data_IF_312693436769
#
_entry.id   IF_312693436769
#
_cell.length_a   1.000
_cell.length_b   1.000
_cell.length_c   1.000
_cell.angle_alpha   90.00
_cell.angle_beta   90.00
_cell.angle_gamma   90.00
#
_symmetry.space_group_name_H-M   'P 1'
#
loop_
_entity.id
_entity.type
_entity.pdbx_description
1 polymer ?
#
# COMPACT_ATOMS: atom_id res chain seq x y z
N UNK A 1 15.66 -14.76 44.65
CA UNK A 1 14.90 -15.24 43.05
C UNK A 1 14.38 -13.80 42.65
N UNK A 2 15.15 -13.16 41.52
CA UNK A 2 14.73 -12.49 41.06
C UNK A 2 13.65 -12.44 40.60
N UNK A 3 12.42 -11.47 40.87
CA UNK A 3 11.17 -11.53 40.17
C UNK A 3 10.97 -11.74 38.52
N UNK A 4 10.87 -12.83 38.08
CA UNK A 4 10.56 -13.01 36.35
C UNK A 4 9.19 -12.86 36.28
N UNK A 5 9.05 -12.30 35.01
CA UNK A 5 7.54 -12.27 34.66
C UNK A 5 7.07 -13.10 33.76
N UNK A 6 6.58 -13.67 34.36
CA UNK A 6 5.97 -15.23 33.17
C UNK A 6 4.99 -14.58 32.38
N UNK A 7 3.81 -14.66 32.52
CA UNK A 7 3.13 -13.87 32.46
C UNK A 7 2.14 -13.06 32.29
N UNK A 8 1.41 -11.99 31.67
CA UNK A 8 0.75 -10.81 32.52
C UNK A 8 -0.34 -10.81 31.13
N UNK A 9 -1.70 -9.50 31.62
CA UNK A 9 -2.31 -9.34 30.96
C UNK A 9 -2.86 -8.00 31.08
N UNK A 10 -2.94 -6.82 30.08
CA UNK A 10 -3.21 -5.42 30.33
C UNK A 10 -4.40 -5.51 29.22
N UNK A 11 -5.13 -4.47 29.88
CA UNK A 11 -6.14 -3.81 29.25
C UNK A 11 -6.05 -2.43 29.44
N UNK A 12 -6.03 -1.93 27.70
CA UNK A 12 -6.05 -0.85 27.62
C UNK A 12 -7.33 -0.01 27.06
N UNK A 13 -7.40 1.00 27.77
CA UNK A 13 -9.40 2.01 27.27
C UNK A 13 -8.56 3.04 27.06
N UNK A 14 -8.65 3.69 25.75
CA UNK A 14 -9.06 5.08 25.77
C UNK A 14 -10.28 5.52 25.33
N UNK A 15 -9.81 6.62 26.03
CA UNK A 15 -11.42 7.40 25.90
C UNK A 15 -11.46 8.86 25.29
N UNK A 16 -12.43 9.41 24.86
CA UNK A 16 -12.48 10.39 24.30
C UNK A 16 -13.72 11.31 23.91
N UNK A 17 -13.50 12.60 23.31
CA UNK A 17 -14.75 12.41 22.94
C UNK A 17 -14.46 13.92 21.73
N UNK A 18 -15.15 13.89 20.73
CA UNK A 18 -15.62 15.02 19.49
C UNK A 18 -16.91 15.51 19.02
N UNK A 19 -17.09 16.69 19.32
CA UNK A 19 -18.59 17.67 19.31
C UNK A 19 -19.22 16.71 19.80
N UNK A 20 -19.02 16.13 21.19
CA UNK A 20 -20.16 15.67 22.11
C UNK A 20 -19.90 14.01 22.14
N UNK A 21 -19.40 13.86 20.88
CA UNK A 21 -19.73 11.99 20.69
C UNK A 21 -18.31 11.32 21.86
N UNK A 22 -18.44 10.78 22.15
CA UNK A 22 -18.03 9.52 23.26
C UNK A 22 -17.16 8.68 22.10
N UNK A 23 -16.08 8.58 22.20
CA UNK A 23 -14.79 7.45 21.25
C UNK A 23 -14.19 6.81 22.10
N UNK A 24 -14.27 5.41 22.10
CA UNK A 24 -14.09 4.38 23.05
C UNK A 24 -13.16 3.29 22.47
N UNK A 25 -11.56 3.15 22.83
CA UNK A 25 -10.63 1.89 22.13
C UNK A 25 -10.48 1.20 23.11
N UNK A 26 -10.71 -0.50 22.79
CA UNK A 26 -10.02 -1.26 24.10
C UNK A 26 -9.05 -1.84 23.32
N UNK A 27 -8.18 -2.14 23.94
CA UNK A 27 -6.89 -3.24 23.56
C UNK A 27 -6.24 -4.06 24.84
N UNK A 28 -6.83 -5.65 24.49
CA UNK A 28 -6.34 -6.57 25.52
C UNK A 28 -5.02 -6.66 24.70
N UNK A 29 -3.93 -6.96 25.92
CA UNK A 29 -3.13 -7.36 25.48
C UNK A 29 -2.84 -8.79 26.75
N UNK A 30 -2.14 -9.99 26.26
CA UNK A 30 -2.07 -10.99 27.01
C UNK A 30 -0.92 -11.17 26.90
N UNK A 31 0.05 -11.49 27.68
CA UNK A 31 1.46 -12.51 27.39
C UNK A 31 1.30 -13.88 28.18
N UNK A 32 1.23 -14.72 27.11
CA UNK A 32 1.19 -16.09 27.11
C UNK A 32 1.89 -16.97 27.75
N UNK A 33 3.33 -16.54 27.27
CA UNK A 33 4.64 -17.57 27.69
C UNK A 33 5.73 -16.18 27.43
N UNK A 34 7.13 -16.38 28.41
CA UNK A 34 8.02 -15.92 28.46
C UNK A 34 9.01 -17.02 29.11
N UNK A 35 10.25 -16.86 28.33
CA UNK A 35 11.13 -17.39 28.74
C UNK A 35 12.62 -16.70 29.19
N UNK A 36 13.73 -17.11 30.10
CA UNK A 36 14.28 -16.70 29.95
C UNK A 36 15.74 -17.29 29.87
N UNK A 37 16.80 -16.59 29.87
CA UNK A 37 18.07 -17.21 29.62
C UNK A 37 18.78 -17.93 30.61
N UNK A 38 19.77 -18.23 31.02
CA UNK A 38 20.39 -18.88 31.78
C UNK A 38 21.32 -17.49 32.69
N UNK A 39 21.32 -16.45 32.17
CA UNK A 39 21.59 -15.09 32.50
C UNK A 39 20.75 -14.31 33.10
N UNK A 40 19.13 -14.35 33.09
CA UNK A 40 18.24 -13.92 33.27
C UNK A 40 17.74 -12.51 31.78
N UNK A 41 18.27 -12.78 31.09
CA UNK A 41 18.04 -12.15 29.93
C UNK A 41 16.41 -12.48 28.73
N UNK A 42 15.06 -12.23 28.35
CA UNK A 42 14.13 -13.18 28.15
C UNK A 42 14.72 -13.31 26.51
N UNK A 43 14.49 -14.80 26.72
CA UNK A 43 15.49 -15.46 25.06
C UNK A 43 13.58 -16.04 24.32
N UNK A 44 12.74 -15.85 24.71
CA UNK A 44 11.52 -15.94 23.99
C UNK A 44 10.23 -15.64 25.17
N UNK A 45 9.43 -15.08 24.09
CA UNK A 45 7.61 -14.67 24.48
C UNK A 45 7.17 -14.78 23.66
N UNK A 46 5.99 -15.18 23.96
CA UNK A 46 4.40 -15.10 22.91
C UNK A 46 3.45 -14.74 23.67
N UNK A 47 2.80 -13.87 22.92
CA UNK A 47 1.70 -12.50 23.39
C UNK A 47 0.08 -12.87 22.10
N UNK A 48 -0.90 -12.19 22.89
CA UNK A 48 -2.12 -12.25 22.09
C UNK A 48 -2.42 -11.06 22.07
N UNK A 49 -2.84 -9.89 21.39
CA UNK A 49 -3.50 -8.69 21.23
C UNK A 49 -4.81 -8.78 20.34
N UNK A 50 -5.62 -7.92 20.93
CA UNK A 50 -6.85 -8.10 20.71
C UNK A 50 -7.31 -6.36 20.76
N UNK A 51 -7.85 -6.03 19.55
CA UNK A 51 -8.96 -4.80 19.84
C UNK A 51 -9.84 -4.51 19.50
N UNK A 52 -10.76 -3.79 19.88
CA UNK A 52 -12.09 -3.62 19.59
C UNK A 52 -12.34 -2.86 18.65
N UNK A 53 -11.35 -1.96 18.07
CA UNK A 53 -11.33 -1.45 16.63
C UNK A 53 -11.32 -2.22 15.74
N UNK A 54 -10.67 -3.53 15.80
CA UNK A 54 -11.18 -4.75 14.31
C UNK A 54 -11.97 -5.46 15.73
N UNK A 55 -13.52 -5.29 15.31
CA UNK A 55 -14.51 -6.77 15.83
C UNK A 55 -14.41 -8.18 15.10
N UNK A 56 -13.23 -8.71 15.76
CA UNK A 56 -12.70 -10.09 15.06
C UNK A 56 -11.40 -10.14 14.51
N UNK A 57 -10.51 -9.30 14.62
CA UNK A 57 -9.09 -9.23 14.20
C UNK A 57 -8.30 -9.73 15.58
N UNK A 58 -7.38 -10.48 15.91
CA UNK A 58 -6.53 -10.75 16.74
C UNK A 58 -4.86 -10.96 16.25
N UNK A 59 -4.42 -10.61 16.91
CA UNK A 59 -2.75 -10.76 16.54
C UNK A 59 -1.74 -11.24 17.48
N UNK A 60 -1.50 -12.47 17.15
CA UNK A 60 -0.12 -13.38 18.11
C UNK A 60 1.03 -13.22 17.39
N UNK A 61 1.97 -12.94 18.29
CA UNK A 61 3.12 -12.22 18.26
C UNK A 61 4.41 -13.32 19.18
N UNK A 62 4.99 -14.09 18.64
CA UNK A 62 6.51 -14.55 18.86
C UNK A 62 7.53 -14.09 18.81
N UNK A 63 8.29 -13.88 19.66
CA UNK A 63 9.57 -12.96 19.85
C UNK A 63 10.53 -14.29 20.30
N UNK A 64 11.64 -14.30 19.98
CA UNK A 64 13.06 -15.29 20.38
C UNK A 64 14.26 -14.57 19.68
N UNK A 65 14.58 -14.46 21.17
CA UNK A 65 16.14 -14.42 20.91
C UNK A 65 17.30 -14.95 20.13
N UNK A 66 17.82 -14.66 19.07
CA UNK A 66 19.05 -15.73 18.70
C UNK A 66 20.13 -15.48 19.17
N UNK A 67 20.67 -14.04 19.01
CA UNK A 67 22.12 -13.50 20.41
C UNK A 67 22.15 -12.20 20.71
N UNK A 68 22.69 -12.48 22.32
CA UNK A 68 23.18 -11.16 22.82
C UNK A 68 24.28 -10.23 22.36
N UNK A 69 24.78 -9.43 22.75
CA UNK A 69 26.12 -9.09 22.79
C UNK A 69 26.47 -8.98 24.21
N UNK A 70 28.00 -8.74 24.68
CA UNK A 70 28.41 -8.90 26.07
C UNK A 70 27.62 -8.21 27.11
N UNK A 71 27.45 -7.31 26.38
CA UNK A 71 26.11 -6.23 27.93
C UNK A 71 24.84 -6.54 27.51
N UNK A 72 24.63 -7.96 27.26
CA UNK A 72 22.82 -8.11 27.27
C UNK A 72 22.26 -7.89 25.96
N UNK A 73 22.62 -6.84 25.58
CA UNK A 73 21.55 -6.17 24.34
C UNK A 73 21.27 -6.99 23.18
N UNK A 74 20.62 -6.94 22.55
CA UNK A 74 19.75 -8.39 21.54
C UNK A 74 20.85 -8.22 20.39
N UNK A 75 21.57 -9.01 19.20
CA UNK A 75 22.05 -8.24 18.07
C UNK A 75 21.26 -9.49 17.01
N UNK A 76 20.68 -9.90 17.09
CA UNK A 76 19.67 -11.23 16.54
C UNK A 76 18.54 -11.29 17.00
N UNK A 77 17.10 -10.92 16.54
CA UNK A 77 15.86 -12.11 16.73
C UNK A 77 15.14 -11.96 16.15
N UNK A 78 14.44 -13.11 15.97
CA UNK A 78 13.14 -13.45 15.10
C UNK A 78 12.22 -13.28 16.03
N UNK A 79 11.20 -12.61 14.98
CA UNK A 79 9.39 -12.15 15.65
C UNK A 79 8.69 -12.63 14.88
N UNK A 80 7.53 -13.83 14.79
CA UNK A 80 6.55 -14.10 14.04
C UNK A 80 5.23 -13.65 14.38
N UNK A 81 4.57 -12.63 13.62
CA UNK A 81 3.19 -11.90 13.72
C UNK A 81 2.02 -12.38 12.64
N UNK A 82 1.59 -13.63 13.78
CA UNK A 82 -0.12 -14.30 12.51
C UNK A 82 -0.98 -13.14 13.42
N UNK A 83 -1.34 -12.53 11.95
CA UNK A 83 -2.75 -11.81 12.28
C UNK A 83 -3.97 -12.62 11.94
N UNK A 84 -5.33 -12.63 12.74
CA UNK A 84 -5.97 -13.63 12.09
C UNK A 84 -7.67 -13.22 12.62
N UNK A 85 -8.47 -14.02 11.82
CA UNK A 85 -9.98 -13.72 11.89
C UNK A 85 -10.57 -14.53 13.09
N UNK A 86 -10.61 -13.88 14.45
CA UNK A 86 -11.37 -14.48 16.01
C UNK A 86 -12.17 -15.29 15.65
N UNK A 87 -12.71 -14.78 15.13
CA UNK A 87 -15.18 -15.44 15.18
C UNK A 87 -14.67 -16.77 14.63
N UNK A 88 -14.00 -17.03 13.31
CA UNK A 88 -13.51 -18.26 12.97
C UNK A 88 -12.80 -18.74 13.03
N UNK A 89 -11.56 -18.32 13.95
CA UNK A 89 -10.08 -19.11 14.40
C UNK A 89 -9.31 -19.34 13.27
N UNK A 90 -9.20 -18.18 12.53
CA UNK A 90 -8.78 -18.16 11.30
C UNK A 90 -9.11 -17.83 10.08
N UNK A 91 -9.89 -19.27 9.89
CA UNK A 91 -11.05 -19.35 8.41
C UNK A 91 -11.06 -18.34 7.71
N UNK A 92 -11.59 -17.24 7.80
CA UNK A 92 -11.73 -16.27 6.87
C UNK A 92 -10.72 -15.53 6.59
N UNK A 93 -9.61 -15.10 7.66
CA UNK A 93 -8.37 -14.55 7.42
C UNK A 93 -7.39 -14.96 8.32
N UNK A 94 -6.37 -15.19 8.02
CA UNK A 94 -5.01 -15.88 8.65
C UNK A 94 -3.42 -16.01 7.93
N UNK A 95 -2.93 -14.49 8.23
CA UNK A 95 -2.08 -14.12 7.98
C UNK A 95 -0.72 -14.49 8.96
N UNK A 96 0.60 -14.89 8.43
CA UNK A 96 1.78 -15.25 9.05
C UNK A 96 2.79 -14.17 8.25
N UNK A 97 3.90 -13.68 9.10
CA UNK A 97 4.90 -13.05 8.73
C UNK A 97 6.01 -13.27 9.92
N UNK A 98 7.20 -13.75 9.57
CA UNK A 98 8.02 -13.90 10.23
C UNK A 98 8.98 -12.86 9.83
N UNK A 99 10.17 -12.31 10.71
CA UNK A 99 10.94 -11.42 10.11
C UNK A 99 11.65 -11.73 11.31
N UNK A 100 13.08 -12.08 10.68
CA UNK A 100 14.44 -12.04 11.29
C UNK A 100 15.40 -10.54 11.44
N UNK A 101 15.34 -10.07 12.39
CA UNK A 101 16.05 -9.03 12.69
C UNK A 101 17.46 -9.48 13.02
N UNK A 102 18.44 -8.46 12.59
CA UNK A 102 20.11 -8.32 12.04
C UNK A 102 20.53 -6.72 13.09
N UNK A 103 20.80 -7.04 13.87
CA UNK A 103 21.23 -5.27 14.57
C UNK A 103 22.85 -5.53 14.36
N UNK A 104 23.21 -4.84 13.06
CA UNK A 104 24.71 -4.42 12.99
C UNK A 104 24.70 -3.08 12.24
N UNK A 105 26.02 -2.49 12.44
CA UNK A 105 26.00 -1.14 11.43
C UNK A 105 26.24 -1.57 9.66
N UNK A 106 24.94 -1.01 9.23
CA UNK A 106 25.00 -0.95 7.91
C UNK A 106 25.49 0.57 7.50
N UNK A 107 25.81 0.48 5.99
CA UNK A 107 26.32 1.49 5.32
C UNK A 107 25.89 1.48 3.89
N UNK A 108 25.58 2.61 2.93
CA UNK A 108 24.84 2.32 2.01
C UNK A 108 26.54 3.30 1.02
N UNK A 109 26.60 2.50 0.07
CA UNK A 109 28.20 2.82 -1.04
C UNK A 109 27.54 3.79 -1.93
N UNK A 110 28.44 4.77 -2.18
CA UNK A 110 28.15 5.60 -3.58
C UNK A 110 28.22 4.65 -5.21
N UNK A 111 26.78 4.12 -5.32
CA UNK A 111 26.57 3.22 -6.25
C UNK A 111 25.36 2.41 -5.79
N UNK A 112 24.72 2.13 -4.36
CA UNK A 112 23.61 1.82 -4.42
C UNK A 112 23.95 0.16 -3.27
N UNK A 113 25.19 0.00 -2.90
CA UNK A 113 25.71 -1.04 -2.85
C UNK A 113 25.56 -0.92 -0.87
N UNK A 114 24.80 -1.98 -0.04
CA UNK A 114 24.56 -1.95 1.12
C UNK A 114 26.09 -2.76 1.44
N UNK A 115 26.56 -2.40 2.60
CA UNK A 115 27.53 -3.10 3.48
C UNK A 115 27.27 -3.42 4.79
N UNK A 116 27.83 -4.57 5.14
CA UNK A 116 27.96 -4.70 7.10
C UNK A 116 28.91 -4.43 7.41
N UNK A 117 29.31 -3.42 8.53
CA UNK A 117 30.43 -3.37 8.98
C UNK A 117 30.28 -4.19 10.40
N UNK A 118 30.53 -5.59 10.34
CA UNK A 118 30.24 -6.72 11.79
C UNK A 118 31.12 -6.41 12.84
N UNK A 119 31.79 -5.33 12.79
CA UNK A 119 32.91 -4.63 13.62
C UNK A 119 32.12 -3.97 14.70
N UNK A 120 31.11 -3.07 14.01
CA UNK A 120 30.79 -2.33 14.68
C UNK A 120 28.78 -2.76 14.97
N UNK A 121 28.78 -2.22 16.63
CA UNK A 121 27.43 -2.11 16.94
C UNK A 121 26.37 -1.42 15.95
N UNK A 122 25.09 -1.90 15.94
CA UNK A 122 24.20 -1.94 15.13
C UNK A 122 23.19 -0.89 16.40
N UNK A 123 24.05 -0.57 17.49
CA UNK A 123 23.51 0.63 18.12
C UNK A 123 24.32 1.80 18.66
N UNK A 124 23.77 2.94 19.12
CA UNK A 124 24.65 4.40 19.39
C UNK A 124 24.94 4.28 20.48
N UNK A 125 26.02 5.00 21.11
CA UNK A 125 26.84 5.23 22.16
C UNK A 125 25.62 5.22 23.46
N UNK A 126 24.24 5.54 23.20
CA UNK A 126 23.15 5.41 24.32
C UNK A 126 22.46 4.05 24.57
N UNK A 127 23.09 3.35 23.65
CA UNK A 127 22.46 1.92 23.20
C UNK A 127 20.54 1.88 22.61
N UNK A 128 20.44 3.09 21.87
CA UNK A 128 19.46 3.18 20.61
C UNK A 128 19.96 2.45 19.35
N UNK A 129 19.09 1.76 18.78
CA UNK A 129 19.05 1.12 17.33
C UNK A 129 19.27 2.33 16.29
N UNK A 130 20.44 2.57 16.25
CA UNK A 130 21.43 3.05 15.08
C UNK A 130 20.80 2.48 13.63
N UNK A 131 21.31 1.20 13.25
CA UNK A 131 21.05 -0.03 12.15
C UNK A 131 20.73 -0.96 12.64
N UNK A 132 19.72 -1.53 11.31
CA UNK A 132 19.77 -2.97 11.70
C UNK A 132 18.97 -3.51 10.17
N UNK A 133 19.12 -4.72 9.92
CA UNK A 133 18.10 -5.55 9.01
C UNK A 133 17.28 -6.33 9.10
N UNK A 134 15.85 -6.40 8.88
CA UNK A 134 14.90 -6.66 9.11
C UNK A 134 14.73 -7.82 7.56
N UNK A 135 15.06 -9.18 7.71
CA UNK A 135 14.39 -10.05 6.69
C UNK A 135 13.36 -10.94 7.14
N UNK A 136 12.44 -10.71 5.85
CA UNK A 136 10.65 -10.83 6.46
C UNK A 136 10.21 -11.58 5.06
N UNK A 137 9.63 -12.85 5.34
CA UNK A 137 8.85 -13.70 5.10
C UNK A 137 6.93 -13.89 5.39
N UNK A 138 6.09 -13.95 4.25
CA UNK A 138 4.68 -13.96 4.54
C UNK A 138 4.18 -15.12 4.61
N UNK A 139 3.56 -16.05 5.24
CA UNK A 139 2.18 -17.08 4.18
C UNK A 139 1.60 -16.48 3.22
N UNK A 140 0.74 -15.16 3.29
CA UNK A 140 -0.42 -14.86 2.60
C UNK A 140 0.70 -14.83 1.18
N UNK A 141 1.46 -15.10 0.75
CA UNK A 141 2.13 -15.07 -0.62
C UNK A 141 3.15 -16.11 -0.39
N UNK A 142 3.39 -17.39 -1.35
CA UNK A 142 4.35 -18.21 -1.32
C UNK A 142 5.88 -17.13 -1.99
N UNK A 143 6.72 -17.68 -0.94
CA UNK A 143 8.14 -16.89 -1.41
C UNK A 143 8.39 -15.40 -1.78
N UNK A 144 7.21 -14.24 -1.59
CA UNK A 144 7.41 -13.27 -0.92
C UNK A 144 8.57 -12.51 0.18
N UNK A 145 9.35 -12.31 -0.51
CA UNK A 145 10.44 -11.98 0.67
C UNK A 145 10.72 -10.72 1.09
N UNK A 146 10.62 -9.71 1.98
CA UNK A 146 11.25 -8.18 2.18
C UNK A 146 12.75 -8.12 2.92
N UNK A 147 14.00 -7.60 2.14
CA UNK A 147 14.83 -7.10 2.94
C UNK A 147 15.26 -5.98 3.22
N UNK A 148 14.22 -5.60 4.20
CA UNK A 148 14.33 -3.78 4.51
C UNK A 148 15.60 -3.13 6.28
N UNK A 149 16.77 -2.52 5.08
CA UNK A 149 17.60 -2.10 6.10
C UNK A 149 17.32 -0.81 6.77
N UNK A 150 17.43 -0.38 8.09
CA UNK A 150 17.27 0.76 8.32
C UNK A 150 18.80 1.13 8.47
N UNK A 151 19.18 2.77 8.21
CA UNK A 151 20.64 2.91 8.13
C UNK A 151 20.76 4.25 8.79
N UNK A 152 21.46 4.51 9.64
CA UNK A 152 22.20 5.83 10.28
C UNK A 152 21.13 7.05 10.90
N UNK A 153 20.35 6.13 11.80
CA UNK A 153 18.72 6.43 12.29
C UNK A 153 19.74 7.38 13.14
N UNK A 154 19.06 8.58 13.89
CA UNK A 154 19.49 9.94 14.35
C UNK A 154 18.21 10.30 15.39
N UNK A 155 18.82 10.55 16.53
CA UNK A 155 17.68 11.11 17.73
C UNK A 155 18.12 12.09 18.14
N UNK A 156 16.90 13.17 18.50
CA UNK A 156 17.13 13.92 19.37
C UNK A 156 17.82 13.98 21.00
N UNK A 157 17.74 14.72 21.66
CA UNK A 157 18.09 14.45 23.37
C UNK A 157 17.15 13.95 24.11
N UNK A 158 16.11 13.70 23.42
CA UNK A 158 14.71 13.41 24.24
C UNK A 158 14.58 12.07 23.45
N UNK A 159 15.58 11.51 22.80
CA UNK A 159 15.34 9.60 22.27
C UNK A 159 14.50 9.80 21.30
N UNK A 160 13.94 10.67 20.15
CA UNK A 160 13.18 10.37 19.56
C UNK A 160 13.49 11.12 18.13
N UNK A 161 13.43 10.04 16.71
CA UNK A 161 14.06 9.97 15.66
C UNK A 161 14.09 11.25 14.73
N UNK A 162 14.98 11.68 14.44
CA UNK A 162 14.74 12.83 13.86
C UNK A 162 15.15 12.87 12.41
N UNK A 163 15.65 11.57 11.93
CA UNK A 163 16.02 11.30 10.44
C UNK A 163 16.46 9.78 10.32
N UNK A 164 16.66 9.52 9.72
CA UNK A 164 16.87 7.90 9.27
C UNK A 164 16.92 7.52 7.51
N UNK A 165 17.31 6.79 7.06
CA UNK A 165 17.08 5.77 6.30
C UNK A 165 16.91 5.01 5.96
N UNK A 166 15.91 3.84 4.87
CA UNK A 166 15.14 2.93 5.18
C UNK A 166 15.63 2.48 3.58
N UNK A 167 16.16 1.54 3.51
CA UNK A 167 16.21 0.84 2.14
C UNK A 167 15.18 -0.30 2.29
N UNK A 168 13.65 -1.02 1.10
CA UNK A 168 13.28 -1.96 1.50
C UNK A 168 13.58 -2.53 -0.28
N UNK A 169 13.99 -4.47 0.00
CA UNK A 169 14.15 -4.83 -1.61
C UNK A 169 12.88 -6.23 -1.47
N UNK A 170 12.22 -5.65 -2.30
CA UNK A 170 10.77 -6.61 -2.54
C UNK A 170 11.49 -7.95 -3.35
N UNK A 171 11.52 -8.84 -3.34
CA UNK A 171 12.29 -10.49 -3.63
C UNK A 171 10.65 -11.49 -3.94
N UNK A 172 11.08 -11.70 -5.13
CA UNK A 172 10.66 -13.53 -5.92
C UNK A 172 10.64 -14.09 -6.71
N UNK A 173 11.03 -15.73 -7.48
CA UNK A 173 10.40 -15.80 -8.45
C UNK A 173 9.12 -15.76 -9.55
N UNK A 174 9.15 -15.05 -10.13
CA UNK A 174 8.27 -14.98 -11.13
C UNK A 174 7.96 -16.28 -12.21
N UNK A 175 6.64 -16.65 -12.49
CA UNK A 175 6.25 -17.62 -13.19
C UNK A 175 7.18 -18.17 -14.47
N UNK A 176 7.80 -17.24 -14.99
CA UNK A 176 9.00 -17.71 -16.24
C UNK A 176 10.37 -17.97 -15.17
N UNK A 177 10.37 -17.94 -14.12
CA UNK A 177 11.54 -18.34 -13.61
C UNK A 177 12.43 -16.98 -13.00
N UNK A 178 12.25 -15.99 -13.95
CA UNK A 178 12.60 -14.80 -13.85
C UNK A 178 12.77 -14.57 -11.96
N UNK A 179 13.46 -13.77 -11.55
CA UNK A 179 13.74 -12.98 -10.23
C UNK A 179 13.28 -11.38 -9.98
N UNK A 180 11.98 -11.38 -9.58
CA UNK A 180 11.85 -10.18 -9.08
C UNK A 180 12.35 -9.46 -7.95
N UNK A 181 13.31 -8.12 -7.81
CA UNK A 181 13.80 -7.35 -7.08
C UNK A 181 13.39 -5.88 -7.02
N UNK A 182 13.07 -5.57 -6.54
CA UNK A 182 12.34 -4.40 -6.10
C UNK A 182 12.73 -3.60 -5.19
N UNK A 183 13.84 -2.34 -4.82
CA UNK A 183 13.95 -1.98 -3.95
C UNK A 183 13.58 -0.53 -4.34
N UNK A 184 13.02 0.23 -2.72
CA UNK A 184 12.86 1.29 -2.87
C UNK A 184 13.92 1.89 -1.16
N UNK A 185 14.01 3.16 -2.07
CA UNK A 185 14.78 3.83 -0.78
C UNK A 185 13.93 4.92 -0.35
N UNK A 186 14.28 5.19 0.89
CA UNK A 186 13.48 6.38 1.59
C UNK A 186 14.49 6.98 2.85
N UNK A 187 14.90 8.18 2.39
CA UNK A 187 15.45 9.54 3.66
C UNK A 187 14.22 10.49 4.34
N UNK A 188 14.71 10.32 5.50
CA UNK A 188 14.27 11.14 6.29
C UNK A 188 14.55 12.32 7.24
N UNK A 189 14.48 13.37 7.01
CA UNK A 189 15.32 14.56 7.61
C UNK A 189 14.65 14.87 8.23
N UNK A 190 14.94 16.08 9.08
CA UNK A 190 14.29 17.30 10.03
C UNK A 190 13.21 16.90 10.31
N UNK A 191 12.94 15.25 11.20
CA UNK A 191 11.66 15.23 12.11
C UNK A 191 11.33 16.32 13.34
N UNK A 192 10.47 16.99 13.41
CA UNK A 192 10.04 17.83 14.24
C UNK A 192 8.95 17.25 15.02
N UNK A 193 8.46 17.35 16.32
CA UNK A 193 7.94 17.57 17.41
C UNK A 193 7.38 18.74 18.31
N UNK A 194 6.23 18.53 18.39
CA UNK A 194 5.19 19.43 19.34
C UNK A 194 5.56 19.11 20.55
N UNK A 195 5.25 19.84 21.59
CA UNK A 195 5.28 19.80 22.85
C UNK A 195 4.62 18.54 23.64
N UNK A 196 3.78 18.17 23.26
CA UNK A 196 3.35 16.71 23.55
C UNK A 196 4.32 15.35 22.79
N UNK A 197 5.28 15.58 22.04
CA UNK A 197 5.87 14.52 21.55
C UNK A 197 5.48 13.93 20.25
N UNK A 198 4.56 14.60 19.52
CA UNK A 198 4.05 14.34 18.06
C UNK A 198 4.67 15.38 17.28
N UNK A 199 4.71 14.27 15.88
CA UNK A 199 5.20 14.58 14.69
C UNK A 199 4.96 15.69 14.11
N UNK A 200 5.32 16.99 14.39
CA UNK A 200 5.07 18.16 13.27
C UNK A 200 5.54 18.53 12.54
N UNK A 201 6.39 18.10 11.71
CA UNK A 201 7.19 18.45 10.59
C UNK A 201 8.18 17.07 10.01
N UNK A 202 8.41 17.18 8.74
CA UNK A 202 9.70 16.29 8.31
C UNK A 202 9.62 16.79 6.77
N UNK A 203 10.98 16.22 6.21
CA UNK A 203 11.37 16.00 4.98
C UNK A 203 11.99 14.65 4.24
N UNK A 204 11.07 13.79 3.31
CA UNK A 204 11.22 12.72 3.26
C UNK A 204 11.81 12.57 1.30
N UNK A 205 13.04 11.88 0.87
CA UNK A 205 13.53 11.45 -0.29
C UNK A 205 13.06 9.87 -0.25
N UNK A 206 12.42 10.10 -1.58
CA UNK A 206 11.75 8.67 -2.55
C UNK A 206 12.46 8.32 -3.49
N UNK A 207 12.76 7.37 -3.22
CA UNK A 207 13.58 6.85 -5.20
C UNK A 207 13.04 5.10 -5.17
N UNK A 208 12.65 4.72 -6.20
CA UNK A 208 12.31 2.82 -6.57
C UNK A 208 12.91 2.61 -7.77
N UNK A 209 13.54 1.37 -7.58
CA UNK A 209 13.69 0.65 -9.00
C UNK A 209 13.10 0.95 -9.80
N UNK A 210 11.69 0.58 -9.69
CA UNK A 210 10.57 1.01 -10.58
C UNK A 210 10.94 2.14 -11.75
N UNK A 211 11.30 3.35 -10.83
CA UNK A 211 11.56 4.54 -11.80
C UNK A 211 12.61 4.86 -11.28
N UNK A 212 13.95 4.38 -11.50
CA UNK A 212 15.25 4.96 -10.20
C UNK A 212 15.74 6.32 -10.59
N UNK A 213 14.95 6.92 -11.82
CA UNK A 213 15.75 8.40 -11.58
C UNK A 213 14.94 9.72 -11.56
N UNK A 214 13.74 8.97 -10.67
CA UNK A 214 12.40 9.75 -10.34
C UNK A 214 12.59 10.07 -8.61
N UNK A 215 12.92 11.69 -8.44
CA UNK A 215 13.00 11.95 -7.28
C UNK A 215 12.10 12.15 -6.35
N UNK A 216 11.28 11.66 -5.34
CA UNK A 216 10.18 12.49 -4.79
C UNK A 216 10.29 12.91 -3.52
N UNK A 217 10.21 14.62 -3.42
CA UNK A 217 11.27 15.22 -2.31
C UNK A 217 9.74 15.56 -1.34
N UNK A 218 9.20 15.39 -0.32
CA UNK A 218 7.99 15.18 0.80
C UNK A 218 8.30 16.75 1.42
N UNK A 219 7.96 17.59 1.87
CA UNK A 219 8.11 18.30 2.70
C UNK A 219 6.51 18.45 3.22
N UNK A 220 6.47 17.76 5.03
CA UNK A 220 5.02 17.22 5.44
C UNK A 220 4.88 17.99 6.91
N UNK A 221 3.59 18.76 6.95
CA UNK A 221 3.46 19.77 8.25
C UNK A 221 1.99 19.28 8.58
N UNK A 222 2.28 18.89 10.07
CA UNK A 222 0.88 18.63 10.54
C UNK A 222 0.25 19.99 10.97
N UNK A 223 -0.90 20.17 10.69
CA UNK A 223 -1.83 21.36 11.16
C UNK A 223 -2.47 21.44 12.23
N UNK A 224 -3.24 20.20 12.93
CA UNK A 224 -3.82 20.22 14.26
C UNK A 224 -3.96 18.67 14.43
N UNK A 225 -3.70 18.11 15.71
CA UNK A 225 -4.27 16.36 16.71
C UNK A 225 -5.48 17.09 17.46
N UNK A 226 -6.36 16.27 17.56
CA UNK A 226 -7.23 16.00 18.63
C UNK A 226 -6.54 15.62 19.69
N UNK A 227 -8.13 15.67 20.88
CA UNK A 227 -7.22 15.89 22.43
C UNK A 227 -6.92 13.91 22.73
N UNK A 228 -7.14 13.13 21.55
CA UNK A 228 -6.67 11.76 21.74
C UNK A 228 -5.17 11.38 20.60
N UNK A 229 -4.85 12.53 19.92
CA UNK A 229 -3.35 12.83 19.49
C UNK A 229 -3.89 12.21 18.33
N UNK A 230 -4.96 12.22 17.61
CA UNK A 230 -4.93 11.56 15.94
C UNK A 230 -4.49 13.35 15.61
N UNK A 231 -4.55 12.87 14.29
CA UNK A 231 -3.81 13.84 13.33
C UNK A 231 -5.27 14.02 12.78
N UNK A 232 -5.95 15.46 12.71
CA UNK A 232 -7.03 16.18 12.21
C UNK A 232 -7.13 16.91 11.34
N UNK A 233 -5.47 17.42 10.60
CA UNK A 233 -5.54 18.31 9.77
C UNK A 233 -3.47 18.38 8.67
N UNK A 234 -3.71 18.47 8.20
CA UNK A 234 -2.14 18.42 7.78
C UNK A 234 -1.88 19.24 6.48
N UNK A 235 -0.56 19.23 5.62
CA UNK A 235 -0.27 19.67 4.39
C UNK A 235 1.53 19.10 3.99
N UNK A 236 1.24 19.18 2.52
CA UNK A 236 2.24 18.12 2.42
C UNK A 236 2.41 18.65 0.81
N UNK A 237 3.91 19.16 0.74
CA UNK A 237 4.43 19.26 -0.75
C UNK A 237 5.57 18.46 -1.22
N UNK A 238 4.72 18.19 -2.40
CA UNK A 238 5.57 16.91 -3.11
C UNK A 238 6.09 17.67 -4.53
N UNK A 239 7.45 17.75 -4.15
CA UNK A 239 8.14 18.00 -5.45
C UNK A 239 8.87 16.68 -5.79
N UNK A 240 8.51 16.34 -7.19
CA UNK A 240 8.97 15.47 -8.05
C UNK A 240 9.71 15.41 -8.64
N UNK A 241 10.87 15.24 -8.83
CA UNK A 241 12.00 15.26 -10.33
C UNK A 241 12.23 14.34 -10.92
N UNK A 242 12.71 14.27 -12.34
CA UNK A 242 13.07 13.56 -12.92
C UNK A 242 14.07 13.97 -13.32
N UNK A 243 15.21 13.14 -14.18
CA UNK A 243 16.62 13.19 -14.78
C UNK A 243 16.70 12.27 -15.70
N UNK A 244 17.29 12.55 -16.58
CA UNK A 244 17.82 11.65 -17.83
C UNK A 244 19.11 11.15 -17.18
N UNK A 245 19.31 10.36 -18.48
CA UNK A 245 21.15 9.59 -18.10
C UNK A 245 22.12 10.57 -18.33
N UNK A 246 21.58 11.60 -18.71
CA UNK A 246 22.88 13.11 -19.02
C UNK A 246 22.93 14.13 -17.94
N UNK A 247 21.93 13.62 -16.59
CA UNK A 247 21.44 14.73 -15.92
C UNK A 247 20.79 16.10 -15.91
N UNK A 248 19.86 15.91 -17.51
CA UNK A 248 18.81 17.04 -17.63
C UNK A 248 17.75 16.55 -17.22
N UNK A 249 17.01 17.89 -16.62
CA UNK A 249 15.48 17.31 -15.56
C UNK A 249 14.59 17.56 -16.89
N UNK A 250 13.78 16.26 -17.51
CA UNK A 250 12.93 16.32 -17.92
C UNK A 250 11.40 16.17 -16.99
N UNK A 251 11.48 15.99 -15.72
CA UNK A 251 10.34 16.45 -15.42
C UNK A 251 10.31 17.27 -13.93
N UNK A 252 10.00 18.39 -13.45
CA UNK A 252 9.69 19.06 -12.74
C UNK A 252 8.71 19.75 -11.89
N UNK A 253 8.04 18.97 -10.97
CA UNK A 253 6.31 18.79 -10.91
C UNK A 253 6.59 19.52 -8.93
N UNK A 254 5.78 20.29 -8.92
CA UNK A 254 5.43 20.77 -6.88
C UNK A 254 4.15 20.45 -7.18
N UNK A 255 3.30 19.54 -6.34
CA UNK A 255 2.19 19.20 -5.98
C UNK A 255 2.10 19.76 -4.34
N UNK A 256 0.65 20.47 -4.54
CA UNK A 256 0.39 20.92 -2.73
C UNK A 256 -0.99 20.30 -2.57
N UNK A 257 -0.77 19.39 -1.38
CA UNK A 257 -2.19 19.02 -0.91
C UNK A 257 -2.67 19.44 0.41
N UNK A 258 -3.97 19.71 0.77
CA UNK A 258 -3.94 20.25 2.14
C UNK A 258 -5.37 19.39 2.45
N UNK A 259 -5.06 18.22 3.55
CA UNK A 259 -5.88 17.65 4.33
C UNK A 259 -6.63 18.14 5.68
N UNK A 260 -7.81 18.15 5.78
CA UNK A 260 -8.42 19.22 6.59
C UNK A 260 -9.61 17.95 7.07
N UNK A 261 -10.41 18.48 8.17
CA UNK A 261 -11.87 18.06 8.76
C UNK A 261 -11.49 16.62 8.88
N UNK A 262 -10.58 15.82 9.12
CA UNK A 262 -10.44 14.55 9.55
C UNK A 262 -11.17 13.94 10.59
N UNK A 263 -11.78 13.31 10.17
CA UNK A 263 -12.44 12.65 11.62
C UNK A 263 -11.96 10.99 11.46
N UNK A 264 -12.63 10.88 12.81
CA UNK A 264 -12.52 8.86 12.91
C UNK A 264 -13.79 8.68 13.75
N UNK A 265 -14.21 7.36 13.44
CA UNK A 265 -15.12 6.66 14.54
C UNK A 265 -14.89 6.18 15.43
N UNK A 266 -15.73 6.04 16.01
CA UNK A 266 -15.39 6.04 17.63
C UNK A 266 -14.62 5.06 18.42
N UNK A 267 -13.73 3.99 17.26
CA UNK A 267 -13.03 2.89 17.08
C UNK A 267 -11.82 3.37 17.11
N UNK A 268 -11.61 4.05 16.49
CA UNK A 268 -10.32 5.06 15.56
C UNK A 268 -9.95 5.26 14.27
N UNK A 269 -11.02 4.20 13.60
CA UNK A 269 -10.99 4.17 12.21
C UNK A 269 -11.25 5.71 11.58
N UNK A 270 -10.39 5.37 10.36
CA UNK A 270 -10.90 6.97 9.49
C UNK A 270 -12.09 7.18 8.85
N UNK A 271 -12.64 8.13 9.04
CA UNK A 271 -14.44 8.22 9.20
C UNK A 271 -14.59 9.15 7.81
N UNK A 272 -14.00 10.25 7.72
CA UNK A 272 -13.99 11.24 6.79
C UNK A 272 -12.65 12.42 6.59
N UNK A 273 -12.58 13.46 5.63
CA UNK A 273 -12.13 14.42 5.72
C UNK A 273 -11.94 15.24 4.04
N UNK A 274 -11.69 16.27 4.27
CA UNK A 274 -11.48 16.88 3.09
C UNK A 274 -10.55 17.38 2.27
N UNK A 275 -9.70 16.97 1.10
CA UNK A 275 -8.64 16.97 0.65
C UNK A 275 -8.63 18.15 -0.15
N UNK A 276 -7.54 19.40 -0.28
CA UNK A 276 -7.57 19.76 -0.94
C UNK A 276 -6.48 19.59 -2.20
N UNK A 277 -6.11 19.68 -3.45
CA UNK A 277 -5.06 19.77 -4.33
C UNK A 277 -4.59 20.80 -5.48
N UNK A 278 -3.57 21.30 -5.61
CA UNK A 278 -2.82 21.99 -6.33
C UNK A 278 -1.70 21.45 -7.39
N UNK A 279 -1.39 22.47 -8.34
CA UNK A 279 -0.06 21.99 -8.99
C UNK A 279 0.58 22.65 -10.14
N UNK A 280 1.55 22.46 -9.93
CA UNK A 280 2.94 23.71 -11.05
C UNK A 280 2.65 23.26 -12.42
N UNK A 281 2.18 21.95 -12.69
CA UNK A 281 2.10 21.45 -13.86
C UNK A 281 0.71 21.80 -14.62
N UNK A 282 -0.68 22.27 -13.68
CA UNK A 282 -1.57 22.86 -14.24
C UNK A 282 -2.04 23.85 -12.89
N UNK A 283 -1.50 24.82 -13.49
CA UNK A 283 -1.38 25.95 -12.16
C UNK A 283 -3.49 26.36 -11.99
N UNK A 284 -4.02 26.17 -13.16
CA UNK A 284 -5.27 26.97 -13.04
C UNK A 284 -6.29 25.49 -12.64
N UNK A 285 -5.70 24.62 -12.37
CA UNK A 285 -6.68 23.45 -11.47
C UNK A 285 -6.23 23.07 -10.65
N UNK A 286 -8.31 23.20 -9.72
CA UNK A 286 -7.50 23.16 -8.51
C UNK A 286 -8.69 21.96 -8.23
N UNK A 287 -8.27 20.66 -7.49
CA UNK A 287 -9.46 19.93 -7.13
C UNK A 287 -9.10 19.58 -5.46
N UNK A 288 -10.35 19.37 -5.20
CA UNK A 288 -11.28 19.41 -3.97
C UNK A 288 -12.04 18.02 -3.71
N UNK A 289 -11.59 16.92 -2.73
CA UNK A 289 -12.08 15.47 -2.82
C UNK A 289 -12.65 16.28 -1.31
N UNK A 290 -13.70 15.19 -1.63
CA UNK A 290 -14.93 15.05 -0.20
C UNK A 290 -14.69 13.04 0.22
N UNK A 291 -14.24 12.94 1.16
CA UNK A 291 -13.95 11.50 1.12
C UNK A 291 -15.06 10.86 2.43
N UNK A 292 -15.36 9.74 2.30
CA UNK A 292 -16.49 9.29 3.41
C UNK A 292 -16.27 7.77 3.41
N UNK A 293 -15.90 6.78 4.78
CA UNK A 293 -16.50 5.76 5.28
C UNK A 293 -17.42 5.50 5.75
N UNK A 294 -17.89 4.36 4.61
CA UNK A 294 -19.57 4.31 5.11
C UNK A 294 -19.91 3.51 5.90
N UNK A 295 -18.96 1.91 5.26
CA UNK A 295 -18.92 1.05 5.83
C UNK A 295 -17.80 0.44 6.17
N UNK A 296 -17.28 -0.40 7.77
CA UNK A 296 -16.08 -1.04 7.62
C UNK A 296 -16.36 -2.70 8.38
N UNK A 297 -16.48 -3.81 7.40
CA UNK A 297 -16.19 -5.21 7.97
C UNK A 297 -15.51 -5.10 9.45
N UNK A 298 -15.96 -6.41 10.32
CA UNK A 298 -15.19 -6.80 10.90
C UNK A 298 -13.54 -6.68 11.41
N UNK A 299 -13.15 -7.33 10.40
CA UNK A 299 -11.70 -6.80 10.25
C UNK A 299 -11.23 -5.24 10.54
N UNK A 300 -11.84 -4.21 10.56
CA UNK A 300 -11.83 -3.10 9.87
C UNK A 300 -11.33 -2.65 8.60
N UNK A 301 -11.94 -3.41 7.35
CA UNK A 301 -11.52 -3.40 6.20
C UNK A 301 -12.88 -1.90 5.61
N UNK A 302 -12.31 -1.19 4.56
CA UNK A 302 -13.38 -0.49 4.38
C UNK A 302 -14.40 -1.69 3.12
N UNK A 303 -15.40 -1.63 3.01
CA UNK A 303 -16.73 -2.29 2.56
C UNK A 303 -17.32 -1.46 1.71
N UNK A 304 -17.61 -0.09 1.87
CA UNK A 304 -18.66 0.85 1.35
C UNK A 304 -17.82 2.35 1.89
N UNK A 305 -17.67 3.60 0.77
CA UNK A 305 -16.72 4.26 0.90
C UNK A 305 -18.27 5.53 -0.28
N UNK A 306 -18.31 6.93 0.05
CA UNK A 306 -18.39 7.70 -1.20
C UNK A 306 -17.09 8.75 -1.41
N UNK A 307 -17.00 9.47 -2.36
CA UNK A 307 -16.34 10.07 -2.22
C UNK A 307 -16.77 11.39 -3.26
N UNK A 308 -16.83 12.87 -2.81
CA UNK A 308 -16.99 13.88 -3.97
C UNK A 308 -16.27 14.78 -4.65
N UNK A 309 -16.12 14.88 -5.39
CA UNK A 309 -14.87 15.14 -6.06
C UNK A 309 -15.17 16.56 -6.96
N UNK A 310 -14.36 17.83 -6.82
CA UNK A 310 -14.93 18.82 -7.39
C UNK A 310 -13.37 19.59 -7.79
N UNK A 311 -13.44 19.36 -9.19
CA UNK A 311 -12.84 20.26 -9.82
C UNK A 311 -12.57 21.86 -10.53
N UNK A 312 -12.08 22.64 -10.07
CA UNK A 312 -11.96 24.29 -10.66
C UNK A 312 -10.97 24.32 -11.32
N UNK A 313 -11.31 24.69 -12.73
CA UNK A 313 -10.59 25.16 -13.34
C UNK A 313 -10.87 26.52 -13.94
N UNK A 314 -9.74 27.91 -14.20
CA UNK A 314 -10.23 28.94 -15.31
C UNK A 314 -8.86 28.65 -16.46
N UNK A 315 -9.93 28.56 -17.82
CA UNK A 315 -9.01 28.96 -18.60
C UNK A 315 -9.85 29.45 -20.07
N UNK A 316 -8.91 31.01 -20.29
CA UNK A 316 -9.53 31.74 -20.55
C UNK A 316 -10.68 32.71 -20.67
N UNK A 317 -11.50 32.56 -21.10
CA UNK A 317 -13.06 33.31 -20.72
C UNK A 317 -13.91 32.72 -19.99
N UNK A 318 -13.53 30.87 -19.66
CA UNK A 318 -14.31 29.58 -19.40
C UNK A 318 -13.96 29.43 -17.75
N UNK A 319 -15.30 28.90 -17.31
CA UNK A 319 -15.29 28.30 -15.95
C UNK A 319 -15.24 27.04 -16.18
N UNK A 320 -14.68 26.14 -15.81
CA UNK A 320 -14.90 24.65 -15.35
C UNK A 320 -15.16 24.66 -14.01
N UNK A 321 -16.29 23.59 -13.75
CA UNK A 321 -16.85 23.51 -12.35
C UNK A 321 -17.47 22.14 -12.67
N UNK A 322 -16.33 20.94 -12.69
CA UNK A 322 -16.64 19.36 -12.42
C UNK A 322 -17.09 18.82 -11.05
N UNK A 323 -18.08 18.31 -10.93
CA UNK A 323 -18.35 17.35 -10.09
C UNK A 323 -18.47 15.88 -10.33
N UNK A 324 -17.66 15.05 -9.35
CA UNK A 324 -17.79 13.84 -9.88
C UNK A 324 -18.27 13.19 -8.62
N UNK A 325 -19.42 12.29 -8.10
CA UNK A 325 -19.72 11.54 -6.84
C UNK A 325 -19.13 10.30 -7.13
N UNK A 326 -18.78 9.07 -7.03
CA UNK A 326 -18.28 8.00 -6.73
C UNK A 326 -18.66 7.32 -5.53
N UNK A 327 -19.56 6.47 -5.33
CA UNK A 327 -19.88 5.27 -4.23
C UNK A 327 -19.17 4.26 -4.51
N UNK A 328 -18.33 3.55 -4.17
CA UNK A 328 -17.96 2.04 -3.64
C UNK A 328 -19.32 1.44 -2.50
N UNK A 329 -19.99 0.91 -3.51
CA UNK A 329 -21.43 0.04 -2.96
C UNK A 329 -20.44 -0.83 -2.00
N UNK A 330 -19.82 -1.79 -2.54
CA UNK A 330 -19.02 -3.07 -1.74
C UNK A 330 -17.92 -3.37 -2.15
N UNK A 331 -17.40 -4.10 -1.32
CA UNK A 331 -15.63 -4.61 -1.38
C UNK A 331 -15.72 -5.93 -0.65
N UNK A 332 -15.11 -6.40 -1.30
CA UNK A 332 -14.48 -8.13 -0.68
C UNK A 332 -13.29 -8.15 -0.65
N UNK A 333 -12.81 -8.70 0.41
CA UNK A 333 -11.28 -9.20 0.42
C UNK A 333 -10.85 -10.97 0.16
N UNK A 334 -10.32 -11.30 -0.02
CA UNK A 334 -9.45 -12.50 -0.02
C UNK A 334 -9.01 -12.95 1.35
N UNK A 335 -8.93 -14.06 1.90
CA UNK A 335 -8.39 -14.83 3.09
C UNK A 335 -7.10 -14.10 3.00
N UNK A 336 -6.37 -13.29 2.69
CA UNK A 336 -4.96 -12.95 2.79
C UNK A 336 -5.02 -11.31 2.70
N UNK A 337 -6.22 -10.55 2.87
CA UNK A 337 -7.00 -9.19 2.74
C UNK A 337 -6.67 -8.34 1.55
N UNK A 338 -6.10 -9.11 0.26
CA UNK A 338 -6.46 -8.34 -0.83
C UNK A 338 -7.65 -7.86 -1.32
N UNK A 339 -8.10 -7.26 -1.78
CA UNK A 339 -9.50 -6.52 -2.82
C UNK A 339 -9.39 -7.14 -3.99
N UNK A 340 -10.43 -8.59 -3.87
CA UNK A 340 -10.58 -8.99 -4.93
C UNK A 340 -11.60 -8.75 -5.50
N UNK A 341 -12.81 -8.11 -5.28
CA UNK A 341 -13.77 -7.43 -5.77
C UNK A 341 -14.69 -6.48 -5.36
N UNK A 342 -15.36 -5.51 -5.92
CA UNK A 342 -16.03 -4.16 -5.48
C UNK A 342 -16.60 -4.30 -6.55
N UNK A 343 -17.33 -3.08 -5.98
CA UNK A 343 -18.82 -2.64 -6.76
C UNK A 343 -18.52 -1.02 -6.87
N UNK A 344 -18.60 -0.05 -7.93
CA UNK A 344 -18.34 1.39 -7.86
C UNK A 344 -19.62 2.11 -8.89
N UNK A 345 -19.79 2.98 -8.73
CA UNK A 345 -20.94 3.85 -9.40
C UNK A 345 -20.68 5.38 -9.39
N UNK A 346 -20.20 6.09 -10.37
CA UNK A 346 -19.74 7.44 -10.98
C UNK A 346 -21.03 7.81 -11.76
N UNK A 347 -21.00 9.33 -10.92
CA UNK A 347 -21.98 10.12 -11.25
C UNK A 347 -21.05 11.38 -11.77
N UNK A 348 -21.35 12.14 -13.00
CA UNK A 348 -20.55 13.68 -13.16
C UNK A 348 -21.63 14.39 -13.63
N UNK A 349 -21.50 15.98 -13.58
CA UNK A 349 -22.21 16.45 -14.20
C UNK A 349 -22.08 17.08 -15.56
N UNK A 350 -20.78 16.48 -16.20
CA UNK A 350 -20.38 16.46 -17.51
C UNK A 350 -21.04 15.89 -18.59
N UNK A 351 -21.97 14.84 -17.74
CA UNK A 351 -22.80 13.90 -18.25
C UNK A 351 -24.02 14.17 -17.69
N UNK A 352 -24.88 14.48 -17.36
CA UNK A 352 -25.54 15.07 -16.30
C UNK A 352 -26.85 13.34 -15.75
N UNK A 353 -26.97 13.04 -17.27
CA UNK A 353 -27.36 11.80 -17.18
C UNK A 353 -27.25 10.51 -17.79
N UNK A 354 -25.65 10.76 -17.25
CA UNK A 354 -25.14 9.34 -17.26
C UNK A 354 -24.52 9.00 -16.47
N UNK A 355 -25.08 7.58 -15.72
CA UNK A 355 -24.30 6.86 -14.86
C UNK A 355 -23.52 5.82 -15.15
N UNK A 356 -22.38 5.74 -14.50
CA UNK A 356 -21.19 4.58 -15.03
C UNK A 356 -21.31 3.70 -13.57
N UNK A 357 -21.72 2.08 -13.56
CA UNK A 357 -22.14 1.28 -12.59
C UNK A 357 -20.74 0.09 -13.11
N UNK A 358 -19.51 -0.05 -12.12
CA UNK A 358 -18.30 -0.80 -12.52
C UNK A 358 -18.36 -1.94 -11.59
N UNK A 359 -18.15 -3.58 -11.96
CA UNK A 359 -18.15 -4.24 -10.88
C UNK A 359 -17.07 -4.43 -11.49
N UNK A 360 -15.57 -5.23 -10.42
CA UNK A 360 -14.35 -5.57 -10.70
C UNK A 360 -14.81 -6.72 -10.09
N UNK A 361 -14.29 -7.87 -10.40
CA UNK A 361 -14.13 -9.26 -10.03
C UNK A 361 -12.36 -9.97 -10.29
N UNK A 362 -12.13 -10.31 -9.00
CA UNK A 362 -10.59 -10.86 -9.34
C UNK A 362 -10.70 -12.52 -8.51
N UNK A 363 -12.22 -12.71 -7.89
CA UNK A 363 -12.43 -13.72 -7.14
C UNK A 363 -11.65 -14.75 -8.15
N UNK A 364 -11.31 -15.81 -7.05
CA UNK A 364 -10.95 -17.09 -7.48
C UNK A 364 -12.43 -17.89 -7.38
N UNK A 365 -12.88 -17.98 -6.63
CA UNK A 365 -14.16 -18.91 -6.13
C UNK A 365 -15.10 -18.55 -7.49
N UNK A 366 -15.67 -17.68 -8.00
CA UNK A 366 -16.33 -17.71 -9.35
C UNK A 366 -15.40 -17.89 -10.43
N UNK A 367 -14.23 -18.31 -10.14
CA UNK A 367 -13.07 -18.53 -11.51
C UNK A 367 -13.14 -16.91 -12.30
N UNK A 368 -13.29 -16.36 -11.58
CA UNK A 368 -13.55 -14.25 -12.78
C UNK A 368 -12.18 -14.16 -12.18
N UNK A 369 -10.94 -14.16 -11.29
CA UNK A 369 -10.12 -14.08 -12.10
C UNK A 369 -8.75 -14.53 -10.82
N UNK A 370 -7.91 -14.20 -10.25
CA UNK A 370 -6.45 -14.87 -9.68
C UNK A 370 -5.22 -13.69 -9.22
N UNK A 371 -4.61 -14.04 -8.50
CA UNK A 371 -3.65 -13.34 -7.88
C UNK A 371 -2.21 -14.11 -8.04
N UNK A 372 -1.18 -13.48 -8.05
CA UNK A 372 0.02 -14.47 -8.34
C UNK A 372 0.61 -14.32 -6.87
N UNK A 373 1.70 -15.02 -6.77
CA UNK A 373 2.37 -15.54 -5.42
C UNK A 373 3.03 -13.68 -4.77
N UNK A 374 2.94 -12.35 -5.53
CA UNK A 374 3.28 -11.13 -4.93
C UNK A 374 2.71 -10.57 -4.53
N UNK A 375 1.18 -11.24 -5.00
CA UNK A 375 -0.40 -10.40 -4.59
C UNK A 375 -0.66 -9.45 -5.92
N UNK A 376 -0.46 -9.94 -7.24
CA UNK A 376 -0.42 -8.68 -8.01
C UNK A 376 -1.54 -10.03 -9.24
N UNK A 377 -2.54 -9.42 -9.76
CA UNK A 377 -3.64 -10.06 -10.43
C UNK A 377 -3.01 -9.96 -11.91
N UNK A 378 -3.23 -11.27 -11.73
CA UNK A 378 -3.15 -12.35 -13.05
C UNK A 378 -4.69 -11.90 -13.75
N UNK A 379 -5.65 -11.90 -13.54
CA UNK A 379 -6.21 -12.37 -14.20
C UNK A 379 -7.79 -11.64 -13.17
N UNK A 380 -8.71 -11.05 -14.53
CA UNK A 380 -10.22 -10.46 -13.24
C UNK A 380 -10.91 -9.83 -14.77
N UNK A 381 -12.08 -9.98 -14.27
CA UNK A 381 -13.00 -9.79 -15.12
C UNK A 381 -13.89 -7.76 -14.56
N UNK A 382 -13.94 -7.23 -15.75
CA UNK A 382 -14.94 -6.15 -15.11
C UNK A 382 -15.63 -5.93 -16.15
N UNK A 383 -17.17 -5.38 -15.26
CA UNK A 383 -18.49 -4.98 -16.44
C UNK A 383 -19.06 -3.74 -15.57
N UNK A 384 -18.90 -3.10 -16.65
CA UNK A 384 -18.73 -1.35 -17.24
C UNK A 384 -20.69 -1.78 -17.30
N UNK A 385 -21.40 -0.84 -16.73
CA UNK A 385 -22.99 -0.96 -17.22
C UNK A 385 -22.95 0.87 -17.30
N UNK A 386 -23.36 1.20 -18.30
CA UNK A 386 -23.39 2.63 -18.37
C UNK A 386 -24.63 3.02 -18.72
N UNK A 387 -25.62 4.23 -18.41
CA UNK A 387 -26.99 4.03 -18.56
C UNK A 387 -27.57 5.16 -18.06
N UNK A 388 -28.69 5.67 -18.58
CA UNK A 388 -29.87 7.07 -18.20
C UNK A 388 -29.76 7.10 -17.11
N UNK A 389 -29.32 8.21 -15.82
CA UNK A 389 -30.02 8.00 -14.40
C UNK A 389 -31.60 8.42 -14.37
N UNK A 390 -31.99 9.16 -15.28
CA UNK A 390 -33.19 9.86 -15.22
C UNK A 390 -34.37 8.50 -15.77
N UNK A 391 -34.23 7.66 -16.45
CA UNK A 391 -34.83 7.16 -16.64
C UNK A 391 -34.83 5.43 -16.41
N UNK A 392 -33.45 5.55 -15.63
CA UNK A 392 -33.11 3.96 -14.84
C UNK A 392 -32.96 3.05 -15.88
N UNK A 393 -32.59 4.09 -17.34
CA UNK A 393 -32.19 2.95 -18.51
C UNK A 393 -32.29 3.05 -19.72
N UNK A 394 -33.91 3.79 -19.48
CA UNK A 394 -34.72 3.02 -20.63
C UNK A 394 -34.12 3.74 -22.31
N UNK A 395 -33.27 4.80 -21.95
CA UNK A 395 -33.08 5.68 -22.93
C UNK A 395 -31.62 5.34 -23.63
N UNK A 396 -30.73 5.31 -22.58
CA UNK A 396 -29.32 4.14 -22.83
C UNK A 396 -28.72 3.14 -21.48
N UNK A 397 -28.84 1.54 -21.90
CA UNK A 397 -28.23 0.69 -20.83
C UNK A 397 -27.19 -0.31 -21.91
N UNK A 398 -26.30 -0.04 -21.82
CA UNK A 398 -25.05 -0.68 -22.03
C UNK A 398 -24.00 -1.46 -21.25
N UNK A 399 -23.97 -2.62 -21.19
CA UNK A 399 -23.22 -3.18 -20.80
C UNK A 399 -21.77 -4.18 -21.20
N UNK A 400 -20.72 -3.54 -20.67
CA UNK A 400 -19.51 -4.16 -21.50
C UNK A 400 -18.67 -4.77 -20.17
N UNK A 401 -18.59 -6.06 -21.15
CA UNK A 401 -17.58 -6.84 -19.88
C UNK A 401 -16.50 -7.44 -20.69
N UNK A 402 -15.10 -7.05 -19.45
CA UNK A 402 -13.90 -7.01 -19.98
C UNK A 402 -13.05 -8.03 -19.12
N UNK A 403 -12.84 -9.09 -19.96
CA UNK A 403 -12.05 -10.05 -19.02
C UNK A 403 -10.34 -9.94 -19.11
N UNK A 404 -9.29 -9.54 -18.16
CA UNK A 404 -8.11 -9.27 -18.54
C UNK A 404 -7.65 -10.35 -17.92
N UNK A 405 -6.70 -10.93 -18.57
CA UNK A 405 -5.03 -11.63 -18.05
C UNK A 405 -3.94 -11.09 -18.54
N UNK A 406 -3.12 -11.03 -17.64
CA UNK A 406 -2.18 -10.94 -17.13
C UNK A 406 -0.72 -11.99 -17.55
N UNK A 407 -0.58 -12.22 -18.68
CA UNK A 407 0.41 -12.64 -18.69
C UNK A 407 1.47 -12.35 -20.43
N UNK A 408 2.24 -13.06 -20.40
CA UNK A 408 3.11 -13.12 -21.34
C UNK A 408 2.71 -13.91 -22.42
N UNK A 409 2.57 -13.61 -23.43
CA UNK A 409 1.97 -14.21 -24.79
C UNK A 409 3.06 -14.33 -26.53
N UNK A 410 2.90 -15.09 -26.83
CA UNK A 410 4.30 -15.41 -27.58
C UNK A 410 3.82 -14.77 -29.04
N UNK A 411 5.18 -14.00 -29.60
CA UNK A 411 5.58 -13.59 -31.20
C UNK A 411 6.55 -13.87 -31.84
N UNK A 412 6.22 -14.04 -32.97
CA UNK A 412 6.75 -15.17 -34.21
C UNK A 412 8.23 -13.44 -34.28
N UNK A 413 9.35 -13.89 -34.97
CA UNK A 413 10.39 -13.16 -35.29
C UNK A 413 9.84 -11.94 -36.15
N UNK A 414 8.70 -11.66 -36.82
CA UNK A 414 8.02 -10.57 -37.12
C UNK A 414 6.95 -9.55 -36.47
N UNK A 415 6.78 -10.16 -35.40
CA UNK A 415 6.26 -9.54 -34.36
C UNK A 415 4.86 -10.19 -34.52
N UNK A 416 4.69 -11.20 -35.19
CA UNK A 416 2.66 -11.67 -35.08
C UNK A 416 2.67 -12.71 -34.12
N UNK A 417 1.52 -12.19 -33.51
CA UNK A 417 1.11 -13.09 -31.93
C UNK A 417 0.66 -14.62 -32.71
N UNK A 418 1.46 -15.39 -31.87
CA UNK A 418 1.97 -16.82 -31.97
C UNK A 418 0.14 -17.64 -31.45
N UNK A 419 -0.30 -17.95 -32.29
CA UNK A 419 -1.75 -18.81 -31.98
C UNK A 419 -1.86 -20.43 -31.47
N UNK A 420 -2.48 -20.88 -30.82
CA UNK A 420 -2.41 -22.21 -30.76
C UNK A 420 -3.49 -23.05 -31.44
N UNK A 421 -3.21 -24.28 -31.02
CA UNK A 421 -4.69 -25.16 -32.02
C UNK A 421 -5.65 -24.88 -31.74
N UNK A 422 -6.32 -23.64 -30.88
CA UNK A 422 -7.71 -23.75 -30.36
C UNK A 422 -7.91 -22.19 -30.80
N UNK A 423 -6.94 -21.55 -31.25
CA UNK A 423 -6.65 -20.41 -32.13
C UNK A 423 -6.52 -18.95 -30.90
N UNK A 424 -6.41 -19.10 -29.94
CA UNK A 424 -5.90 -18.26 -28.50
C UNK A 424 -4.33 -18.24 -28.37
N UNK A 425 -3.89 -16.69 -27.93
CA UNK A 425 -2.09 -17.06 -28.22
C UNK A 425 -1.54 -17.43 -27.08
N UNK A 426 -0.64 -18.13 -27.55
CA UNK A 426 0.28 -19.02 -26.88
C UNK A 426 0.93 -18.26 -25.71
N UNK A 427 0.56 -18.94 -24.00
CA UNK A 427 1.04 -18.08 -23.25
C UNK A 427 2.57 -18.65 -22.99
N UNK A 428 3.29 -18.08 -22.64
CA UNK A 428 5.22 -17.71 -21.90
C UNK A 428 5.41 -17.72 -21.22
N UNK A 429 4.46 -17.01 -19.76
CA UNK A 429 5.09 -16.25 -19.19
C UNK A 429 4.39 -15.25 -18.09
N UNK A 430 4.49 -14.50 -17.45
CA UNK A 430 4.26 -13.92 -16.25
C UNK A 430 3.86 -12.47 -17.45
N UNK A 431 2.58 -11.68 -17.36
CA UNK A 431 2.35 -10.27 -17.91
C UNK A 431 3.34 -8.84 -17.15
N UNK A 432 4.21 -9.49 -15.91
CA UNK A 432 4.95 -8.56 -15.07
C UNK A 432 6.31 -8.65 -15.61
N UNK A 433 7.21 -7.31 -15.47
CA UNK A 433 8.89 -7.59 -15.78
C UNK A 433 9.25 -7.83 -14.32
N UNK A 434 10.75 -7.84 -14.24
CA UNK A 434 11.18 -8.35 -12.77
C UNK A 434 11.08 -7.27 -11.79
N UNK A 435 10.68 -5.58 -12.01
CA UNK A 435 10.50 -4.60 -11.86
C UNK A 435 9.21 -4.66 -11.34
N UNK A 436 7.82 -5.39 -11.71
CA UNK A 436 6.29 -5.86 -11.41
C UNK A 436 5.41 -4.80 -12.08
N UNK A 437 6.50 -4.06 -13.24
CA UNK A 437 5.73 -3.19 -13.87
C UNK A 437 4.75 -4.28 -15.19
N UNK A 438 3.53 -3.68 -15.22
CA UNK A 438 2.55 -4.77 -16.65
C UNK A 438 3.20 -4.61 -17.69
N UNK A 439 3.94 -5.77 -18.30
CA UNK A 439 4.60 -5.68 -19.70
C UNK A 439 3.87 -6.22 -20.87
N UNK A 440 2.92 -7.33 -20.75
CA UNK A 440 1.68 -7.76 -21.59
C UNK A 440 0.33 -7.97 -20.74
N UNK A 441 -0.66 -7.97 -21.57
CA UNK A 441 -2.00 -8.62 -21.23
C UNK A 441 -2.67 -8.96 -22.55
N UNK A 442 -3.86 -10.27 -22.50
CA UNK A 442 -4.96 -10.02 -23.01
C UNK A 442 -6.09 -9.57 -22.23
N UNK A 443 -7.07 -9.03 -23.63
CA UNK A 443 -8.35 -8.37 -23.26
C UNK A 443 -9.57 -9.17 -23.83
N UNK A 444 -10.21 -9.90 -23.41
CA UNK A 444 -11.75 -10.63 -23.71
C UNK A 444 -12.56 -8.83 -23.48
N UNK A 445 -13.50 -8.55 -24.44
CA UNK A 445 -14.34 -7.21 -24.56
C UNK A 445 -15.42 -8.12 -25.43
N UNK A 446 -16.77 -7.98 -24.80
CA UNK A 446 -18.17 -8.31 -24.71
C UNK A 446 -18.91 -7.22 -24.26
N UNK A 447 -20.11 -7.04 -25.25
CA UNK A 447 -20.74 -5.82 -24.98
C UNK A 447 -22.12 -5.80 -25.57
N UNK A 448 -23.32 -6.19 -24.65
CA UNK A 448 -24.46 -6.61 -25.11
C UNK A 448 -25.56 -5.63 -25.77
N UNK A 449 -24.85 -4.25 -26.31
CA UNK A 449 -25.54 -3.76 -27.86
C UNK A 449 -24.83 -4.26 -29.28
N UNK A 450 -23.85 -5.34 -28.87
CA UNK A 450 -23.13 -6.12 -29.97
C UNK A 450 -22.81 -7.54 -29.84
N UNK A 451 -24.18 -8.66 -29.33
CA UNK A 451 -24.10 -9.75 -28.58
C UNK A 451 -23.51 -10.61 -29.32
N UNK A 452 -22.99 -11.07 -30.75
CA UNK A 452 -22.48 -11.34 -31.84
C UNK A 452 -20.97 -11.06 -32.01
N UNK A 453 -20.46 -9.56 -31.15
CA UNK A 453 -19.41 -9.20 -31.58
C UNK A 453 -18.12 -9.59 -29.89
N UNK A 454 -16.99 -10.31 -30.60
CA UNK A 454 -16.00 -10.59 -29.24
C UNK A 454 -15.00 -9.83 -29.87
N UNK A 455 -14.20 -8.88 -29.24
CA UNK A 455 -12.79 -8.15 -29.29
C UNK A 455 -11.97 -8.57 -28.42
N UNK A 456 -10.89 -8.97 -29.36
CA UNK A 456 -9.67 -9.37 -28.01
C UNK A 456 -8.15 -8.56 -28.45
N UNK A 457 -8.12 -8.19 -27.37
CA UNK A 457 -6.94 -6.59 -27.28
C UNK A 457 -5.86 -7.53 -26.65
N UNK A 458 -4.42 -7.80 -27.48
CA UNK A 458 -3.20 -8.06 -27.08
C UNK A 458 -2.28 -7.12 -26.79
N UNK A 459 -2.30 -6.61 -25.83
CA UNK A 459 -1.00 -5.57 -25.41
C UNK A 459 0.26 -5.84 -24.98
N UNK A 460 1.24 -5.29 -25.13
CA UNK A 460 2.42 -5.48 -25.34
C UNK A 460 3.10 -4.27 -25.34
N UNK A 461 3.91 -4.01 -23.73
CA UNK A 461 4.50 -2.66 -23.82
C UNK A 461 6.09 -3.12 -24.33
N UNK A 462 6.18 -2.40 -25.66
CA UNK A 462 7.44 -2.18 -25.85
C UNK A 462 9.15 -2.00 -25.24
N UNK A 463 8.78 -0.55 -24.25
CA UNK A 463 9.44 -0.59 -23.47
C UNK A 463 9.28 0.48 -22.20
N UNK A 464 10.18 1.04 -20.99
CA UNK A 464 9.76 1.60 -20.00
C UNK A 464 10.96 2.80 -19.86
N UNK A 465 10.75 4.14 -20.32
CA UNK A 465 11.72 4.88 -19.67
C UNK A 465 12.21 4.17 -18.30
N UNK A 466 13.52 5.25 -18.32
CA UNK A 466 13.72 5.35 -16.51
C UNK A 466 13.02 6.18 -15.23
N UNK A 467 12.08 6.42 -15.78
CA UNK A 467 10.99 7.19 -14.66
C UNK A 467 9.57 6.04 -15.05
N UNK A 468 10.16 4.60 -15.15
CA UNK A 468 9.16 3.66 -15.02
C UNK A 468 7.88 3.85 -16.21
N UNK A 469 7.98 5.01 -16.23
CA UNK A 469 7.10 5.48 -17.47
C UNK A 469 6.84 4.71 -19.10
N UNK A 470 5.69 4.27 -19.54
CA UNK A 470 5.75 3.17 -20.73
C UNK A 470 5.99 4.18 -21.94
N UNK A 471 7.15 3.94 -22.82
CA UNK A 471 7.56 4.65 -23.88
C UNK A 471 6.53 4.45 -25.40
N UNK A 472 6.20 3.31 -25.30
CA UNK A 472 5.50 2.93 -25.84
C UNK A 472 5.24 1.17 -25.83
N UNK A 473 3.77 0.93 -26.97
CA UNK A 473 3.23 -0.41 -26.79
C UNK A 473 2.89 -0.75 -28.21
N UNK A 474 2.45 -2.11 -28.28
CA UNK A 474 1.71 -2.89 -29.60
C UNK A 474 0.63 -3.35 -29.02
N UNK A 475 -0.61 -3.10 -29.66
CA UNK A 475 -1.64 -3.37 -29.31
C UNK A 475 -2.49 -4.16 -30.54
N UNK A 476 -2.66 -5.04 -30.67
CA UNK A 476 -3.34 -6.05 -31.78
C UNK A 476 -4.79 -5.90 -31.54
N UNK A 477 -6.18 -5.43 -32.09
CA UNK A 477 -7.39 -5.77 -32.04
C UNK A 477 -8.32 -6.79 -32.75
#
# INVERSE_FOLDING_TARGET
SLGQLLTFRTNIREEGSYNGNYLSKITDLTRIETNYNSVGLIDHYKQETISNDAQGKAVEEVWDADRYNTIGQVEKYTTSTREYSKSGNGAAFDKTVTTVRTIASYSLLAGGEIITDSTKSGYDIYGRLYSYCDKSESTDVDNKKTDSYMLSTKYDPAGRIYGYHQISIEKDKLKDGAQFNLRNEIKRILTEYDLAGRVSHYIQTSVSDAASDKVDTLDWTAGAYNDLGQLIKYNEIIHTKVEDENNIVILDKTTTNKRRDISYTNTGLLKHYIEETVSNATPDLKTVLTWDADYYNELGQIVRLHTNTVEFGMSGSGLLEKITNTARLDTHYNSVGLVDYYQQENISNDAEDKAIREIWDARESTGAGRYNSLGQVEKYTTSTREYSKSDSGAALDKTTTTVRLVVLYNVNASGVVVLGVDNNPVIVGSGYDNKGRTRSYIETIVSDDAKNKQVINLWKADSFNIAGQLKGYMQNT
#
